data_IF_957525638692
#
_entry.id   IF_957525638692
#
_cell.length_a   1.000
_cell.length_b   1.000
_cell.length_c   1.000
_cell.angle_alpha   90.00
_cell.angle_beta   90.00
_cell.angle_gamma   90.00
#
_symmetry.space_group_name_H-M   'P 1'
#
loop_
_entity.id
_entity.type
_entity.pdbx_description
1 polymer ?
#
# COMPACT_ATOMS: atom_id res chain seq x y z
N UNK A 1 -55.90 36.81 18.45
CA UNK A 1 -55.39 35.14 18.24
C UNK A 1 -54.57 34.86 17.27
N UNK A 2 -53.56 34.60 17.95
CA UNK A 2 -52.25 34.26 16.71
C UNK A 2 -51.63 32.67 16.67
N UNK A 3 -52.37 31.80 15.85
CA UNK A 3 -51.73 30.70 16.51
C UNK A 3 -49.82 30.39 15.89
N UNK A 4 -49.40 30.23 16.84
CA UNK A 4 -47.90 30.03 16.47
C UNK A 4 -47.81 28.81 16.31
N UNK A 5 -47.26 28.35 15.18
CA UNK A 5 -47.21 26.87 14.80
C UNK A 5 -45.67 26.84 14.68
N UNK A 6 -45.21 25.59 15.60
CA UNK A 6 -44.02 24.84 16.03
C UNK A 6 -43.77 24.01 14.94
N UNK A 7 -42.87 23.93 13.94
CA UNK A 7 -42.29 23.10 13.19
C UNK A 7 -41.66 22.26 14.31
N UNK A 8 -41.76 20.56 15.03
CA UNK A 8 -41.34 20.09 15.42
C UNK A 8 -40.44 18.97 14.27
N UNK A 9 -39.62 19.71 13.79
CA UNK A 9 -38.30 18.41 13.19
C UNK A 9 -37.96 17.55 14.05
N UNK A 10 -38.66 16.25 13.98
CA UNK A 10 -37.66 15.08 14.34
C UNK A 10 -36.44 14.53 13.22
N UNK A 11 -35.43 15.23 14.12
CA UNK A 11 -34.33 14.64 12.46
C UNK A 11 -33.94 13.19 13.05
N UNK A 12 -33.64 12.40 12.00
CA UNK A 12 -33.57 11.02 12.34
C UNK A 12 -32.47 10.85 12.94
N UNK A 13 -32.56 10.00 14.28
CA UNK A 13 -31.19 9.77 15.11
C UNK A 13 -30.43 8.53 14.29
N UNK A 14 -29.50 8.79 13.41
CA UNK A 14 -28.81 8.21 12.75
C UNK A 14 -28.02 7.59 13.83
N UNK A 15 -28.04 6.24 14.30
CA UNK A 15 -27.08 5.54 15.70
C UNK A 15 -26.27 4.95 14.89
N UNK A 16 -25.08 4.82 15.10
CA UNK A 16 -23.88 4.07 14.20
C UNK A 16 -24.15 2.77 14.54
N UNK A 17 -24.91 2.27 14.08
CA UNK A 17 -24.78 0.70 13.46
C UNK A 17 -23.29 0.15 14.16
N UNK A 18 -22.97 -0.62 15.08
CA UNK A 18 -21.97 -1.11 15.68
C UNK A 18 -21.70 -2.37 14.30
N UNK A 19 -20.82 -1.84 13.46
CA UNK A 19 -20.12 -2.99 12.78
C UNK A 19 -19.39 -3.63 13.54
N UNK A 20 -19.42 -5.30 13.35
CA UNK A 20 -18.69 -5.80 14.66
C UNK A 20 -17.10 -6.08 13.72
N UNK A 21 -16.57 -5.07 13.36
CA UNK A 21 -14.90 -5.40 12.77
C UNK A 21 -14.87 -4.32 12.96
N UNK A 22 -14.12 -3.20 13.88
CA UNK A 22 -13.39 -1.83 13.46
C UNK A 22 -12.82 -1.74 11.98
N UNK A 23 -13.39 -0.66 11.03
CA UNK A 23 -13.04 -0.79 9.89
C UNK A 23 -11.22 -0.44 9.53
N UNK A 24 -10.39 -1.40 8.80
CA UNK A 24 -8.75 -1.64 9.24
C UNK A 24 -8.12 0.07 9.45
N UNK A 25 -7.45 0.16 10.12
CA UNK A 25 -6.73 1.43 10.46
C UNK A 25 -5.63 1.54 10.20
N UNK A 26 -5.43 2.97 9.30
CA UNK A 26 -3.37 3.14 9.23
C UNK A 26 -3.07 3.81 10.80
N UNK A 27 -3.12 2.59 11.01
CA UNK A 27 -2.17 3.27 12.61
C UNK A 27 -1.23 3.21 12.83
N UNK A 28 -0.06 2.99 12.01
CA UNK A 28 1.25 3.87 11.80
C UNK A 28 1.15 4.81 11.14
N UNK A 29 0.49 5.31 10.18
CA UNK A 29 -0.01 6.49 9.66
C UNK A 29 -0.38 7.47 10.91
N UNK A 30 -1.66 6.91 11.61
CA UNK A 30 -2.37 7.90 12.38
C UNK A 30 -1.27 8.07 14.04
N UNK A 31 -0.46 7.21 14.40
CA UNK A 31 0.51 7.34 15.43
C UNK A 31 1.81 8.60 14.64
N UNK A 32 1.80 8.47 13.20
CA UNK A 32 2.83 9.92 12.82
C UNK A 32 2.69 10.76 13.10
N UNK A 33 1.17 10.95 11.89
CA UNK A 33 0.19 12.27 11.97
C UNK A 33 -0.46 12.82 12.99
N UNK A 34 -0.60 12.22 14.24
CA UNK A 34 -1.34 12.43 15.15
C UNK A 34 -2.60 12.53 15.43
N UNK A 35 -3.42 12.31 14.35
CA UNK A 35 -5.27 12.23 14.37
C UNK A 35 -5.48 11.23 12.65
N UNK A 36 -6.52 10.71 13.06
CA UNK A 36 -6.98 9.83 12.23
C UNK A 36 -7.66 10.84 10.81
N UNK A 37 -7.82 11.97 11.44
CA UNK A 37 -8.56 13.15 10.27
C UNK A 37 -7.51 14.15 9.78
N UNK A 38 -5.86 13.62 9.96
CA UNK A 38 -4.65 13.71 8.79
C UNK A 38 -4.72 13.85 7.64
N UNK A 39 -4.91 14.81 6.45
CA UNK A 39 -5.13 14.36 4.99
C UNK A 39 -3.59 13.68 4.46
N UNK A 40 -3.24 12.90 5.08
CA UNK A 40 -2.15 12.14 4.86
C UNK A 40 -2.46 10.77 4.89
N UNK A 41 -3.33 10.94 6.02
CA UNK A 41 -3.98 9.32 6.43
C UNK A 41 -5.53 9.10 5.96
N UNK A 42 -6.10 10.36 5.52
CA UNK A 42 -7.40 10.25 4.83
C UNK A 42 -7.08 9.84 3.46
N UNK A 43 -5.76 10.17 3.01
CA UNK A 43 -5.51 10.21 1.52
C UNK A 43 -4.95 8.42 1.28
N UNK A 44 -4.43 7.73 2.47
CA UNK A 44 -3.89 6.47 2.62
C UNK A 44 -5.25 5.21 2.48
N UNK A 45 -6.21 5.97 3.72
CA UNK A 45 -7.66 4.98 3.43
C UNK A 45 -7.98 5.14 2.24
N UNK A 46 -8.54 6.11 1.75
CA UNK A 46 -9.44 6.68 0.11
C UNK A 46 -7.99 5.63 -0.72
N UNK A 47 -7.20 5.81 -0.82
CA UNK A 47 -6.21 5.15 -1.88
C UNK A 47 -6.35 3.37 -1.60
N UNK A 48 -6.85 3.05 -0.23
CA UNK A 48 -6.91 1.31 0.04
C UNK A 48 -8.24 1.07 -0.29
N UNK A 49 -9.09 1.93 0.28
CA UNK A 49 -10.69 1.59 -0.08
C UNK A 49 -10.91 1.89 -1.35
N UNK A 50 -10.91 2.96 -2.05
CA UNK A 50 -10.99 3.09 -3.25
C UNK A 50 -10.65 2.79 -4.62
N UNK A 51 -9.15 2.00 -4.60
CA UNK A 51 -8.41 2.08 -5.50
C UNK A 51 -8.09 0.71 -5.23
N UNK A 52 -7.74 0.49 -4.30
CA UNK A 52 -7.06 -1.16 -4.17
C UNK A 52 -7.98 -2.00 -3.44
N UNK A 53 -9.04 -1.90 -2.56
CA UNK A 53 -10.14 -2.84 -2.65
C UNK A 53 -11.46 -2.68 -3.34
N UNK A 54 -11.10 -1.79 -4.37
CA UNK A 54 -12.30 -1.87 -5.33
C UNK A 54 -11.97 -3.11 -6.46
N UNK A 55 -10.75 -3.59 -6.81
CA UNK A 55 -10.43 -4.52 -7.39
C UNK A 55 -10.01 -5.85 -6.80
N UNK A 56 -10.18 -7.22 -7.85
CA UNK A 56 -9.99 -8.51 -6.92
C UNK A 56 -8.78 -8.47 -6.81
N UNK A 57 -7.88 -8.27 -7.62
CA UNK A 57 -6.22 -8.29 -7.20
C UNK A 57 -5.71 -7.54 -6.10
N UNK A 58 -6.27 -6.23 -6.20
CA UNK A 58 -6.06 -5.20 -4.62
C UNK A 58 -6.72 -5.89 -3.51
N UNK A 59 -7.57 -6.31 -3.53
CA UNK A 59 -8.48 -6.89 -2.15
C UNK A 59 -7.60 -8.44 -2.01
N UNK A 60 -7.34 -8.93 -2.87
CA UNK A 60 -6.67 -10.21 -1.96
C UNK A 60 -4.89 -9.84 -1.73
N UNK A 61 -4.16 -9.43 -2.63
CA UNK A 61 -3.21 -8.37 -1.92
C UNK A 61 -3.59 -8.19 -0.57
N UNK A 62 -4.48 -7.08 -0.16
CA UNK A 62 -4.52 -6.36 0.91
C UNK A 62 -4.92 -7.75 2.37
N UNK A 63 -5.53 -8.21 1.61
CA UNK A 63 -5.90 -9.73 2.96
C UNK A 63 -3.93 -10.56 3.30
N UNK A 64 -3.12 -10.72 2.62
CA UNK A 64 -2.10 -11.10 2.87
C UNK A 64 -1.24 -9.65 3.41
N UNK A 65 -1.15 -8.73 2.73
CA UNK A 65 -0.42 -6.93 3.53
C UNK A 65 -1.03 -7.10 5.31
N UNK A 66 -2.48 -6.96 5.67
CA UNK A 66 -3.22 -7.09 6.90
C UNK A 66 -2.60 -7.56 7.37
N UNK A 67 -2.57 -9.28 7.39
CA UNK A 67 -2.47 -10.28 7.99
C UNK A 67 -0.70 -10.23 8.64
N UNK A 68 -0.18 -9.51 7.54
CA UNK A 68 1.48 -9.44 8.16
C UNK A 68 2.36 -8.00 9.11
N UNK A 69 1.04 -6.76 8.27
CA UNK A 69 0.95 -5.58 8.77
C UNK A 69 0.54 -5.98 10.42
N UNK A 70 -0.78 -6.59 10.85
CA UNK A 70 -1.60 -6.04 11.62
C UNK A 70 -0.97 -7.19 12.78
N UNK A 71 -0.18 -7.67 12.42
CA UNK A 71 0.88 -8.47 12.95
C UNK A 71 1.52 -7.89 14.39
N UNK A 72 2.39 -6.98 13.82
CA UNK A 72 3.51 -6.40 14.56
C UNK A 72 2.98 -4.46 14.71
N UNK A 73 2.14 -4.38 13.50
CA UNK A 73 2.03 -2.55 13.78
C UNK A 73 1.08 -1.97 14.75
N UNK A 74 0.25 -2.71 15.96
CA UNK A 74 0.13 -2.16 17.01
C UNK A 74 1.06 -1.90 18.12
N UNK A 75 1.95 -2.60 18.38
CA UNK A 75 3.15 -2.49 19.01
C UNK A 75 3.84 -1.11 18.66
N UNK A 76 4.34 -1.26 17.07
CA UNK A 76 5.03 -0.12 16.53
C UNK A 76 4.19 1.11 16.96
N UNK A 77 3.05 1.42 16.39
CA UNK A 77 2.22 2.42 16.45
C UNK A 77 2.03 3.05 17.64
N UNK A 78 1.96 1.86 19.06
CA UNK A 78 2.17 2.99 20.62
C UNK A 78 3.89 3.60 20.58
N UNK A 79 5.06 2.31 20.45
CA UNK A 79 5.99 3.27 20.33
C UNK A 79 6.06 4.66 19.61
N UNK A 80 5.56 4.67 18.03
CA UNK A 80 5.62 6.11 17.70
C UNK A 80 4.92 7.18 18.95
N UNK A 81 3.48 6.90 18.92
CA UNK A 81 2.40 7.64 19.63
C UNK A 81 3.26 8.35 21.03
N UNK A 82 4.74 7.15 21.64
CA UNK A 82 4.82 7.81 23.32
C UNK A 82 6.22 8.75 22.37
N UNK A 83 6.85 8.42 21.55
CA UNK A 83 8.35 8.90 21.51
C UNK A 83 8.20 9.69 20.18
N UNK A 84 8.60 11.12 20.46
CA UNK A 84 8.40 12.48 19.18
C UNK A 84 9.52 11.86 18.59
N UNK A 85 10.69 11.89 18.88
CA UNK A 85 11.65 11.21 18.28
C UNK A 85 11.23 10.38 17.02
N UNK A 86 10.83 8.90 17.34
CA UNK A 86 10.22 8.28 17.00
C UNK A 86 8.92 8.53 15.69
N UNK A 87 8.51 9.57 16.31
CA UNK A 87 7.39 10.34 15.18
C UNK A 87 7.74 11.45 14.19
N UNK A 88 9.05 12.14 14.41
CA UNK A 88 9.70 12.83 12.67
C UNK A 88 10.59 11.54 12.28
N UNK A 89 10.93 10.79 13.24
CA UNK A 89 12.07 9.82 11.80
C UNK A 89 10.64 8.55 10.91
N UNK A 90 9.59 8.32 11.22
CA UNK A 90 8.18 8.23 10.39
C UNK A 90 7.93 8.78 9.89
N UNK A 91 7.04 10.25 10.21
CA UNK A 91 7.35 11.47 9.11
C UNK A 91 7.81 11.06 8.05
N UNK A 92 9.62 11.39 8.71
CA UNK A 92 10.37 11.10 7.11
C UNK A 92 10.30 10.20 6.19
N UNK A 93 10.38 9.16 7.11
CA UNK A 93 9.96 7.72 6.05
C UNK A 93 8.69 7.62 5.10
N UNK A 94 7.37 8.26 6.00
CA UNK A 94 5.89 7.73 5.37
C UNK A 94 6.40 9.20 3.91
N UNK A 95 6.45 9.98 4.14
CA UNK A 95 6.61 10.99 3.18
C UNK A 95 6.91 10.39 2.00
N UNK A 96 8.00 10.25 1.74
CA UNK A 96 8.43 10.02 -0.10
C UNK A 96 7.39 8.74 -0.14
N UNK A 97 6.90 7.91 0.65
CA UNK A 97 6.16 6.47 0.13
C UNK A 97 4.62 6.91 -0.13
N UNK A 98 4.16 8.16 0.45
CA UNK A 98 3.10 8.71 0.10
C UNK A 98 2.65 9.38 -1.24
N UNK A 99 4.14 9.99 -1.50
CA UNK A 99 4.32 10.64 -3.00
C UNK A 99 4.17 9.28 -3.92
N UNK A 100 4.88 8.30 -3.70
CA UNK A 100 4.68 7.35 -4.57
C UNK A 100 3.28 6.67 -4.80
N UNK A 101 2.56 6.19 -3.90
CA UNK A 101 1.16 6.06 -3.71
C UNK A 101 0.48 7.11 -4.32
N UNK A 102 0.82 8.16 -4.24
CA UNK A 102 0.22 9.49 -5.65
C UNK A 102 0.24 9.69 -6.52
N UNK A 103 1.60 8.99 -6.87
CA UNK A 103 1.80 8.47 -8.15
C UNK A 103 1.19 7.56 -9.02
N UNK A 104 1.02 6.68 -8.14
CA UNK A 104 0.59 5.21 -8.36
C UNK A 104 -0.60 5.32 -8.76
N UNK A 105 -1.35 6.36 -8.15
CA UNK A 105 -3.32 6.40 -7.98
C UNK A 105 -3.46 7.10 -9.37
N UNK A 106 -2.29 8.21 -9.51
CA UNK A 106 -2.20 8.62 -10.73
C UNK A 106 -2.70 7.86 -12.07
N UNK A 107 -1.50 7.16 -12.01
CA UNK A 107 -1.01 5.61 -13.10
C UNK A 107 -2.57 4.80 -13.16
N UNK A 108 -2.93 4.68 -12.41
CA UNK A 108 -4.41 3.98 -11.62
C UNK A 108 -5.28 4.47 -12.86
N UNK A 109 -5.58 6.26 -12.57
CA UNK A 109 -6.68 6.75 -13.23
C UNK A 109 -6.38 6.91 -14.38
N UNK A 110 -5.15 7.18 -15.00
CA UNK A 110 -4.76 7.17 -16.05
C UNK A 110 -5.00 5.55 -17.21
N UNK A 111 -4.89 4.38 -16.53
CA UNK A 111 -5.39 3.39 -17.26
C UNK A 111 -6.46 2.81 -16.80
N UNK A 112 -7.65 3.47 -17.33
CA UNK A 112 -8.85 3.15 -17.03
C UNK A 112 -9.46 2.52 -17.68
N UNK A 113 -8.74 1.74 -18.34
CA UNK A 113 -9.22 0.45 -19.95
C UNK A 113 -10.08 -0.99 -19.08
N UNK A 114 -9.31 -1.34 -17.62
CA UNK A 114 -9.83 -2.39 -17.42
C UNK A 114 -9.33 -1.64 -14.90
N UNK A 115 -10.36 -2.07 -14.87
CA UNK A 115 -9.64 -1.50 -13.32
C UNK A 115 -9.06 -2.77 -12.58
N UNK A 116 -8.78 -3.83 -13.08
CA UNK A 116 -7.49 -4.74 -12.72
C UNK A 116 -6.39 -4.75 -13.28
N UNK A 117 -6.17 -4.15 -14.24
CA UNK A 117 -4.58 -3.64 -14.99
C UNK A 117 -4.50 -2.32 -14.36
N UNK A 118 -5.22 -1.91 -14.13
CA UNK A 118 -4.94 -0.12 -13.33
C UNK A 118 -4.03 -0.43 -12.32
N UNK A 119 -4.94 -1.25 -11.59
CA UNK A 119 -4.33 -1.62 -10.11
C UNK A 119 -2.96 -2.50 -10.07
N UNK A 120 -2.90 -3.39 -11.08
CA UNK A 120 -1.43 -4.27 -11.14
C UNK A 120 -0.53 -3.31 -11.56
N UNK A 121 -0.86 -1.99 -12.50
CA UNK A 121 0.35 -1.06 -12.92
C UNK A 121 0.89 -0.45 -11.88
N UNK A 122 -0.79 0.04 -11.07
CA UNK A 122 -0.48 0.74 -9.88
C UNK A 122 0.33 0.34 -8.92
N UNK A 123 0.68 -1.25 -8.96
CA UNK A 123 1.53 -1.85 -7.89
C UNK A 123 2.98 -2.02 -8.65
N UNK A 124 2.86 -2.12 -9.86
CA UNK A 124 4.60 -2.02 -10.24
C UNK A 124 4.87 -1.00 -10.19
N UNK A 125 4.46 0.00 -10.49
CA UNK A 125 4.89 1.33 -10.05
C UNK A 125 5.02 1.89 -8.46
N UNK A 126 4.42 1.45 -7.33
CA UNK A 126 4.47 1.95 -6.43
C UNK A 126 5.88 0.38 -6.09
N UNK A 127 5.28 -0.74 -6.19
CA UNK A 127 6.94 -1.10 -5.57
C UNK A 127 7.96 -1.02 -6.13
N UNK A 128 8.04 -0.87 -7.53
CA UNK A 128 9.23 -0.53 -8.20
C UNK A 128 10.43 0.94 -7.84
N UNK A 129 9.20 1.89 -7.24
CA UNK A 129 9.55 3.10 -6.81
C UNK A 129 10.05 2.67 -5.22
N UNK A 130 9.33 2.09 -4.38
CA UNK A 130 10.17 1.77 -3.23
C UNK A 130 10.92 0.86 -2.98
N UNK A 131 11.20 0.11 -4.08
CA UNK A 131 12.54 -0.33 -3.92
C UNK A 131 13.67 0.00 -3.90
N UNK A 132 13.35 1.20 -5.23
CA UNK A 132 14.71 2.29 -5.72
C UNK A 132 14.43 3.12 -4.75
N UNK A 133 13.56 3.69 -3.49
CA UNK A 133 14.10 4.58 -2.73
C UNK A 133 14.27 4.17 -1.28
N UNK A 134 13.61 2.98 -1.29
CA UNK A 134 13.83 2.50 0.22
C UNK A 134 15.34 1.46 0.46
N UNK A 135 15.62 0.37 -0.62
CA UNK A 135 16.10 -0.72 -0.89
C UNK A 135 17.41 -0.30 -1.44
N UNK A 136 17.51 0.63 -2.82
CA UNK A 136 19.17 0.41 -3.38
C UNK A 136 19.98 0.76 -2.75
N UNK A 137 19.75 1.57 -1.75
CA UNK A 137 20.94 2.14 -0.91
C UNK A 137 21.63 0.72 0.51
N UNK A 138 21.09 0.24 1.13
CA UNK A 138 21.13 -0.41 1.96
C UNK A 138 21.60 -2.07 0.84
N UNK A 139 20.87 -2.24 0.32
CA UNK A 139 21.52 -3.66 -0.96
C UNK A 139 22.56 -3.23 -1.55
N UNK A 140 23.28 -1.83 -1.95
CA UNK A 140 24.14 -1.57 -2.68
C UNK A 140 25.27 -1.72 -1.37
N UNK A 141 25.45 -1.66 -0.23
CA UNK A 141 26.49 -1.81 0.67
C UNK A 141 26.29 -3.39 1.26
N UNK A 142 25.44 -4.12 1.31
CA UNK A 142 25.11 -5.46 1.77
C UNK A 142 25.49 -6.56 0.88
N UNK A 143 25.14 -6.58 -0.05
CA UNK A 143 25.61 -7.67 -0.89
C UNK A 143 26.46 -7.37 -2.08
N UNK A 144 27.62 -8.59 -1.72
CA UNK A 144 28.42 -7.92 -3.15
C UNK A 144 28.10 -8.77 -4.35
N UNK A 145 27.06 -9.80 -4.31
CA UNK A 145 26.79 -10.39 -5.98
C UNK A 145 25.40 -10.25 -6.27
N UNK A 146 25.45 -9.19 -7.39
CA UNK A 146 24.34 -8.19 -7.41
C UNK A 146 23.89 -9.08 -8.83
N UNK A 147 24.90 -9.35 -9.71
CA UNK A 147 24.10 -10.23 -11.02
C UNK A 147 23.61 -11.93 -10.70
N UNK A 148 23.98 -12.31 -10.22
CA UNK A 148 23.30 -13.56 -9.78
C UNK A 148 21.60 -13.53 -9.24
N UNK A 149 21.80 -12.57 -8.51
CA UNK A 149 20.63 -11.89 -8.15
C UNK A 149 19.53 -11.92 -9.14
N UNK A 150 19.93 -10.67 -10.03
CA UNK A 150 19.53 -9.94 -10.80
C UNK A 150 18.92 -11.13 -11.76
N UNK A 151 19.72 -11.98 -12.27
CA UNK A 151 19.13 -12.92 -13.00
C UNK A 151 17.67 -14.10 -12.46
N UNK A 152 18.21 -13.91 -11.42
CA UNK A 152 17.46 -14.86 -10.42
C UNK A 152 15.73 -14.37 -11.10
N UNK A 153 15.67 -13.06 -10.32
CA UNK A 153 14.49 -12.13 -9.78
C UNK A 153 13.93 -11.87 -11.55
N UNK A 154 15.00 -11.61 -12.23
CA UNK A 154 14.51 -11.34 -13.58
C UNK A 154 13.89 -12.38 -14.63
N UNK A 155 14.69 -13.75 -14.10
CA UNK A 155 13.48 -14.86 -14.58
C UNK A 155 12.48 -15.38 -13.76
N UNK A 156 12.12 -14.88 -12.56
CA UNK A 156 11.17 -14.99 -11.45
C UNK A 156 9.75 -14.76 -11.97
N UNK A 157 10.43 -12.86 -12.30
CA UNK A 157 9.56 -12.01 -12.27
C UNK A 157 7.98 -12.56 -13.72
N UNK A 158 8.28 -13.03 -14.97
CA UNK A 158 7.43 -12.71 -15.99
C UNK A 158 6.63 -14.03 -15.25
N UNK A 159 7.05 -15.26 -14.51
CA UNK A 159 6.32 -16.26 -13.86
C UNK A 159 5.18 -15.80 -12.96
N UNK A 160 5.88 -14.73 -11.92
CA UNK A 160 4.67 -14.29 -11.42
C UNK A 160 3.50 -13.47 -11.75
N UNK A 161 3.86 -12.53 -12.90
CA UNK A 161 2.89 -12.09 -13.50
C UNK A 161 1.89 -12.88 -14.11
N UNK A 162 2.69 -14.09 -15.17
CA UNK A 162 1.75 -14.92 -15.32
C UNK A 162 0.85 -15.65 -14.46
N UNK A 163 1.53 -15.84 -13.68
CA UNK A 163 0.28 -16.66 -12.24
C UNK A 163 -0.61 -15.31 -12.02
N UNK A 164 -0.45 -14.13 -11.89
CA UNK A 164 -1.37 -13.42 -11.46
C UNK A 164 -2.51 -12.93 -12.54
N UNK A 165 -2.14 -13.12 -13.58
CA UNK A 165 -3.40 -12.86 -14.76
C UNK A 165 -3.72 -14.31 -15.14
N UNK A 166 -3.38 -15.60 -15.07
CA UNK A 166 -4.11 -16.28 -14.55
C UNK A 166 -4.82 -16.89 -13.26
N UNK A 167 -4.58 -16.45 -12.38
CA UNK A 167 -4.85 -16.34 -11.26
C UNK A 167 -6.50 -15.36 -11.59
N UNK A 168 -6.42 -13.73 -12.04
CA UNK A 168 -7.56 -13.10 -12.31
C UNK A 168 -8.38 -13.79 -13.36
N UNK A 169 -8.02 -14.73 -14.22
CA UNK A 169 -8.64 -15.19 -15.75
C UNK A 169 -9.74 -16.37 -14.69
N UNK A 170 -9.13 -17.11 -13.96
CA UNK A 170 -9.45 -18.22 -13.03
C UNK A 170 -10.13 -17.78 -12.09
N UNK A 171 -10.54 -16.18 -11.67
CA UNK A 171 -11.20 -15.86 -10.22
C UNK A 171 -10.55 -17.03 -9.21
N UNK A 172 -9.83 -17.08 -8.79
CA UNK A 172 -8.96 -17.79 -7.92
C UNK A 172 -8.24 -17.04 -6.61
N UNK A 173 -8.90 -17.13 -5.78
CA UNK A 173 -8.51 -16.30 -4.28
C UNK A 173 -6.94 -16.24 -3.97
N UNK A 174 -6.56 -17.92 -4.11
CA UNK A 174 -5.33 -18.14 -3.40
C UNK A 174 -4.54 -18.17 -4.36
N UNK A 175 -4.59 -18.30 -5.83
CA UNK A 175 -3.55 -18.21 -6.58
C UNK A 175 -2.92 -16.38 -6.72
N UNK A 176 -4.60 -15.40 -6.72
CA UNK A 176 -4.57 -14.23 -6.86
C UNK A 176 -3.58 -13.86 -5.38
N UNK A 177 -4.01 -13.94 -3.84
CA UNK A 177 -3.29 -13.94 -2.68
C UNK A 177 -1.29 -13.93 -3.18
N UNK A 178 -1.25 -15.17 -3.48
CA UNK A 178 0.36 -15.42 -3.49
C UNK A 178 0.69 -15.17 -5.03
N UNK A 179 0.35 -14.94 -5.89
CA UNK A 179 0.75 -14.14 -7.21
C UNK A 179 0.89 -12.51 -6.97
N UNK A 180 0.29 -11.97 -6.53
CA UNK A 180 0.25 -10.34 -5.88
C UNK A 180 1.25 -10.14 -5.03
N UNK A 181 1.43 -11.10 -4.33
CA UNK A 181 2.83 -10.89 -2.81
C UNK A 181 3.88 -11.40 -3.61
N UNK A 182 3.99 -12.19 -4.32
CA UNK A 182 5.00 -12.65 -5.10
C UNK A 182 5.44 -11.38 -6.08
N UNK A 183 4.05 -11.29 -6.97
CA UNK A 183 4.74 -10.01 -7.90
C UNK A 183 5.68 -8.43 -6.95
N UNK A 184 4.74 -7.98 -6.03
CA UNK A 184 5.63 -6.84 -5.33
C UNK A 184 6.59 -7.48 -4.60
N UNK A 185 6.75 -7.89 -3.95
CA UNK A 185 8.07 -8.54 -3.49
C UNK A 185 9.58 -9.06 -4.70
N UNK A 186 8.81 -9.74 -6.02
CA UNK A 186 9.67 -9.81 -7.12
C UNK A 186 10.35 -8.42 -7.28
N UNK A 187 9.39 -7.43 -7.85
CA UNK A 187 9.50 -6.25 -8.12
C UNK A 187 10.10 -5.20 -7.61
N UNK A 188 9.92 -4.98 -6.06
CA UNK A 188 10.85 -4.65 -5.19
C UNK A 188 12.34 -4.78 -5.06
N UNK A 189 12.44 -5.77 -5.43
CA UNK A 189 14.11 -6.52 -5.27
C UNK A 189 14.99 -6.20 -6.51
N UNK A 190 13.38 -6.52 -7.55
CA UNK A 190 14.50 -6.15 -8.85
C UNK A 190 14.52 -4.94 -9.05
N UNK A 191 14.13 -4.05 -9.16
CA UNK A 191 14.04 -2.29 -9.15
C UNK A 191 15.53 -2.26 -7.67
N UNK A 192 15.49 -2.64 -6.47
CA UNK A 192 16.53 -2.50 -6.08
C UNK A 192 18.32 -3.09 -6.50
N UNK A 193 17.91 -3.87 -6.83
CA UNK A 193 19.14 -4.64 -7.69
C UNK A 193 19.60 -3.93 -8.60
N UNK A 194 18.70 -3.24 -9.87
CA UNK A 194 19.30 -2.86 -10.87
C UNK A 194 19.75 -1.36 -10.44
N UNK A 195 19.29 -0.58 -9.34
CA UNK A 195 19.44 0.47 -9.37
C UNK A 195 20.89 0.62 -8.67
N UNK A 196 21.14 -0.79 -7.63
CA UNK A 196 22.50 -1.15 -6.81
C UNK A 196 23.65 -1.55 -7.63
N UNK A 197 23.26 -2.21 -8.17
CA UNK A 197 24.24 -2.41 -9.36
C UNK A 197 24.58 -0.99 -10.42
N UNK A 198 23.52 -0.63 -10.85
CA UNK A 198 23.87 0.55 -11.65
C UNK A 198 25.11 1.84 -10.85
N UNK A 199 24.77 2.24 -9.39
CA UNK A 199 25.20 2.83 -8.51
C UNK A 199 26.76 2.02 -7.91
N UNK A 200 26.97 0.72 -7.91
CA UNK A 200 28.52 0.22 -8.17
C UNK A 200 29.14 0.30 -9.36
N UNK A 201 28.49 0.41 -10.22
CA UNK A 201 29.15 0.97 -12.05
C UNK A 201 29.83 2.24 -11.77
N UNK A 202 29.73 2.89 -11.15
CA UNK A 202 30.06 4.23 -10.70
C UNK A 202 31.05 4.50 -9.70
N UNK A 203 30.90 4.05 -8.79
CA UNK A 203 31.90 3.82 -7.46
C UNK A 203 33.21 3.00 -7.99
#
# INVERSE_FOLDING_TARGET
>A
MTASWSFNVKLPQISPTPSPTPAPKCIIATATYGSELAAEVQFLREFRDEVVSSTFAGGQFLRVFNAWYYSFSPRVARFIAEHQAARAFMRTLLYPLIGILKLSSKVYSFLSLTPELGIVMAGLVASSLIGIVYFSIPFAAVVRRTEKQLKVLAVSWPISLALLLAGEILVSPIAVMVSTASFVLITLGLSATIVSSCIRRFL
#
